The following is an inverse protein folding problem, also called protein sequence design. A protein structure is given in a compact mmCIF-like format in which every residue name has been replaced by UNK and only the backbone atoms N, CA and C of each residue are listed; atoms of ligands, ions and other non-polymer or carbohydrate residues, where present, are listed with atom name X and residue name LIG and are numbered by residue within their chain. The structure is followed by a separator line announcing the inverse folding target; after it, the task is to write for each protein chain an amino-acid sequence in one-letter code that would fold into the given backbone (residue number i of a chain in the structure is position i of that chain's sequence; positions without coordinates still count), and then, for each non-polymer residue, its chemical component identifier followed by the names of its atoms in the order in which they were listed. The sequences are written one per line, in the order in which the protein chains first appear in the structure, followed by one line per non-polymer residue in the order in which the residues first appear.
data_IF_000576031932
#
_entry.id   IF_000576031932
#
_cell.length_a   1.000
_cell.length_b   1.000
_cell.length_c   1.000
_cell.angle_alpha   90.00
_cell.angle_beta   90.00
_cell.angle_gamma   90.00
#
_symmetry.space_group_name_H-M   'P 1'
#
loop_
_entity.id
_entity.type
_entity.pdbx_description
1 polymer ?
#
# COMPACT_ATOMS: atom_id res chain seq x y z
N UNK A 1 7.12 67.66 -70.47
CA UNK A 1 5.50 67.23 -69.28
C UNK A 1 5.54 65.80 -69.00
N UNK A 2 5.56 65.01 -69.98
CA UNK A 2 5.34 64.07 -70.58
C UNK A 2 6.64 62.74 -69.55
N UNK A 3 7.64 63.22 -69.81
CA UNK A 3 9.15 62.54 -69.19
C UNK A 3 9.41 62.67 -67.51
N UNK A 4 8.72 63.60 -67.13
CA UNK A 4 9.03 63.67 -65.86
C UNK A 4 8.12 62.42 -64.81
N UNK A 5 6.83 62.53 -65.77
CA UNK A 5 5.80 61.77 -65.18
C UNK A 5 6.22 60.34 -65.09
N UNK A 6 7.00 59.65 -66.10
CA UNK A 6 7.31 58.26 -66.20
C UNK A 6 8.52 58.08 -65.09
N UNK A 7 9.31 59.22 -65.18
CA UNK A 7 10.64 58.77 -64.32
C UNK A 7 9.83 58.92 -62.59
N UNK A 8 8.73 59.64 -62.24
CA UNK A 8 8.43 59.27 -60.91
C UNK A 8 7.60 58.29 -60.91
N UNK A 9 6.91 57.67 -62.20
CA UNK A 9 5.95 56.32 -61.70
C UNK A 9 7.52 55.33 -61.87
N UNK A 10 8.70 55.14 -62.30
CA UNK A 10 9.84 54.14 -62.43
C UNK A 10 10.56 54.12 -60.45
N UNK A 11 11.09 55.37 -60.50
CA UNK A 11 10.87 55.14 -59.17
C UNK A 11 10.06 54.86 -57.77
N UNK A 12 8.93 55.15 -57.73
CA UNK A 12 7.64 55.03 -56.81
C UNK A 12 7.38 53.34 -57.16
N UNK A 13 8.12 52.43 -58.59
CA UNK A 13 7.90 51.26 -58.73
C UNK A 13 9.16 50.48 -57.97
N UNK A 14 10.21 51.27 -57.63
CA UNK A 14 11.70 50.62 -57.49
C UNK A 14 10.93 50.28 -55.84
N UNK A 15 10.75 51.29 -55.37
CA UNK A 15 10.24 51.52 -53.41
C UNK A 15 9.45 49.93 -53.04
N UNK A 16 8.80 49.47 -54.22
CA UNK A 16 8.31 48.14 -53.62
C UNK A 16 9.07 46.97 -53.90
N UNK A 17 10.20 47.00 -54.41
CA UNK A 17 11.10 45.74 -54.26
C UNK A 17 11.95 45.79 -53.54
N UNK A 18 12.21 46.49 -52.81
CA UNK A 18 13.55 46.86 -51.98
C UNK A 18 12.91 46.38 -50.52
N UNK A 19 11.72 46.10 -50.29
CA UNK A 19 11.24 45.66 -49.17
C UNK A 19 12.38 44.09 -48.33
N UNK A 20 12.99 44.40 -47.66
CA UNK A 20 13.85 42.67 -47.24
C UNK A 20 13.18 41.99 -46.74
N UNK A 21 13.33 40.86 -47.43
CA UNK A 21 12.60 39.34 -47.18
C UNK A 21 13.01 38.77 -45.16
N UNK A 22 11.58 38.60 -44.16
CA UNK A 22 11.62 38.62 -43.13
C UNK A 22 12.80 37.12 -42.86
N UNK A 23 13.29 37.03 -42.05
CA UNK A 23 14.51 36.49 -41.53
C UNK A 23 13.09 34.79 -41.60
N UNK A 24 13.59 33.55 -41.83
CA UNK A 24 12.89 32.35 -42.22
C UNK A 24 12.70 32.07 -40.15
N UNK A 25 11.43 31.28 -40.44
CA UNK A 25 10.73 30.85 -39.60
C UNK A 25 11.47 29.84 -38.18
N UNK A 26 11.63 30.25 -37.13
CA UNK A 26 12.22 28.83 -36.38
C UNK A 26 10.86 28.01 -36.02
N UNK A 27 11.68 26.55 -36.07
CA UNK A 27 11.04 25.82 -35.71
C UNK A 27 11.38 25.29 -34.02
N UNK A 28 10.59 24.19 -33.52
CA UNK A 28 10.52 24.02 -32.29
C UNK A 28 11.91 23.58 -32.05
N UNK A 29 12.41 23.77 -30.88
CA UNK A 29 13.84 22.60 -31.15
C UNK A 29 13.59 20.85 -30.91
N UNK A 30 13.91 19.91 -30.80
CA UNK A 30 13.95 18.25 -31.02
C UNK A 30 13.44 18.45 -29.34
N UNK A 31 12.67 17.77 -28.58
CA UNK A 31 12.47 17.43 -27.29
C UNK A 31 13.66 16.23 -26.78
N UNK A 32 14.21 16.26 -25.98
CA UNK A 32 15.14 15.24 -25.55
C UNK A 32 14.27 14.39 -25.21
N UNK A 33 14.92 12.50 -25.01
CA UNK A 33 14.01 11.60 -24.88
C UNK A 33 14.64 11.21 -23.20
N UNK A 34 12.99 11.61 -22.95
CA UNK A 34 12.88 11.81 -20.82
C UNK A 34 12.82 9.96 -20.53
N UNK A 35 13.77 10.39 -19.84
CA UNK A 35 13.78 8.54 -18.64
C UNK A 35 12.83 8.66 -17.67
N UNK A 36 11.99 7.31 -17.24
CA UNK A 36 11.26 6.90 -16.09
C UNK A 36 11.98 5.48 -16.21
N UNK A 37 11.95 5.59 -14.42
CA UNK A 37 12.00 4.54 -13.76
C UNK A 37 10.88 4.43 -12.53
N UNK A 38 10.72 3.20 -12.25
CA UNK A 38 9.87 2.64 -10.72
C UNK A 38 10.81 2.10 -9.89
N UNK A 39 10.80 2.58 -8.71
CA UNK A 39 11.50 1.86 -7.30
C UNK A 39 10.39 1.64 -6.20
N UNK A 40 10.72 0.64 -5.66
CA UNK A 40 9.74 -0.01 -4.29
C UNK A 40 10.73 0.46 -3.16
N UNK A 41 10.48 1.03 -2.16
CA UNK A 41 10.63 0.61 -1.17
C UNK A 41 9.92 0.19 0.11
N UNK A 42 10.46 -0.33 1.22
CA UNK A 42 10.09 -1.52 2.37
C UNK A 42 9.74 -0.59 3.38
N UNK A 43 8.57 -1.23 4.27
CA UNK A 43 8.84 -0.71 5.25
C UNK A 43 8.30 -1.89 6.48
N UNK A 44 9.04 -1.88 7.63
CA UNK A 44 8.95 -3.06 8.26
C UNK A 44 8.23 -2.66 9.90
N UNK A 45 8.14 -3.47 10.61
CA UNK A 45 8.04 -3.25 11.93
C UNK A 45 8.08 -4.62 12.81
N UNK A 46 8.07 -4.30 14.37
CA UNK A 46 8.50 -5.51 15.14
C UNK A 46 7.38 -5.76 15.04
N UNK A 47 7.29 -7.46 14.87
CA UNK A 47 6.51 -8.63 15.49
C UNK A 47 6.59 -9.10 16.34
N UNK A 48 5.62 -9.50 17.42
CA UNK A 48 5.31 -9.64 18.74
C UNK A 48 5.03 -11.62 18.64
N UNK A 49 5.07 -12.34 19.07
CA UNK A 49 4.41 -13.66 19.37
C UNK A 49 3.26 -13.81 19.59
N UNK A 50 2.18 -14.58 19.68
CA UNK A 50 0.78 -14.58 19.90
C UNK A 50 0.78 -14.78 21.58
N UNK A 51 0.09 -13.92 22.29
CA UNK A 51 0.22 -13.86 23.81
C UNK A 51 -0.74 -15.24 24.14
N UNK A 52 -0.29 -16.03 24.46
CA UNK A 52 -1.35 -17.40 24.79
C UNK A 52 -1.13 -17.66 26.78
N UNK A 53 -2.18 -17.84 27.37
CA UNK A 53 -2.38 -17.93 28.71
C UNK A 53 -3.39 -19.11 28.59
N UNK A 54 -3.20 -20.35 29.03
CA UNK A 54 -3.73 -22.20 29.12
C UNK A 54 -3.48 -22.27 30.25
N UNK A 55 -4.42 -23.09 31.29
CA UNK A 55 -4.68 -23.75 32.05
C UNK A 55 -5.48 -24.89 32.25
N UNK A 56 -4.62 -26.08 32.26
CA UNK A 56 -5.79 -27.52 32.57
C UNK A 56 -5.37 -27.46 34.10
N UNK A 57 -6.78 -27.83 34.34
CA UNK A 57 -6.79 -28.22 35.71
C UNK A 57 -7.21 -29.47 35.60
N UNK A 58 -6.78 -30.26 36.89
CA UNK A 58 -6.80 -31.58 37.51
C UNK A 58 -7.93 -32.71 37.49
N UNK A 59 -8.83 -31.85 37.45
CA UNK A 59 -9.79 -32.83 37.94
C UNK A 59 -10.92 -33.92 37.33
N UNK A 60 -10.70 -33.34 36.15
CA UNK A 60 -10.92 -35.00 34.74
C UNK A 60 -9.82 -34.31 33.80
N UNK A 61 -9.51 -36.03 33.46
CA UNK A 61 -8.33 -36.28 32.20
C UNK A 61 -9.92 -35.92 30.98
N UNK A 62 -8.93 -34.93 30.15
CA UNK A 62 -9.27 -35.31 28.40
C UNK A 62 -8.69 -36.23 28.08
N UNK A 63 -9.56 -37.21 27.61
CA UNK A 63 -9.04 -38.72 27.12
C UNK A 63 -9.55 -38.54 25.63
N UNK A 64 -8.39 -39.55 24.61
CA UNK A 64 -8.69 -39.39 23.08
C UNK A 64 -10.71 -40.16 23.14
N UNK A 65 -10.90 -39.62 21.80
CA UNK A 65 -12.16 -40.03 21.37
C UNK A 65 -13.54 -39.50 22.61
N UNK A 66 -13.31 -38.86 23.34
CA UNK A 66 -14.01 -38.09 24.33
C UNK A 66 -15.05 -37.22 23.07
N UNK A 67 -16.36 -36.96 23.59
CA UNK A 67 -17.10 -36.30 23.12
C UNK A 67 -17.30 -34.78 23.26
N UNK A 68 -17.61 -33.98 22.85
CA UNK A 68 -17.08 -31.87 23.13
C UNK A 68 -18.39 -31.68 21.99
N UNK A 69 -18.79 -31.03 22.80
CA UNK A 69 -20.10 -30.00 21.98
C UNK A 69 -19.26 -28.54 21.92
N UNK A 70 -19.37 -27.49 20.81
CA UNK A 70 -18.80 -26.18 20.97
C UNK A 70 -20.40 -25.61 20.77
N UNK A 71 -20.25 -24.45 21.59
CA UNK A 71 -20.93 -23.70 22.26
C UNK A 71 -20.35 -22.14 22.23
N UNK A 72 -21.04 -21.33 21.45
CA UNK A 72 -20.78 -19.66 21.09
C UNK A 72 -21.73 -18.93 22.32
N UNK A 73 -21.29 -18.66 23.72
CA UNK A 73 -21.88 -18.13 24.50
C UNK A 73 -22.54 -16.37 24.23
N UNK A 74 -21.41 -15.88 23.62
CA UNK A 74 -21.72 -14.27 23.63
C UNK A 74 -21.26 -13.80 22.53
N UNK A 75 -20.89 -14.78 21.53
CA UNK A 75 -20.18 -14.36 20.20
C UNK A 75 -20.70 -15.36 19.25
N UNK A 76 -20.74 -14.29 18.15
CA UNK A 76 -21.17 -14.95 16.80
C UNK A 76 -20.16 -15.71 16.14
N UNK A 77 -19.99 -17.21 16.12
CA UNK A 77 -19.07 -17.89 15.51
C UNK A 77 -19.56 -18.28 14.27
N UNK A 78 -18.83 -18.00 12.99
CA UNK A 78 -19.24 -18.13 11.81
C UNK A 78 -19.59 -19.22 11.25
N UNK A 79 -19.91 -20.48 10.10
CA UNK A 79 -20.18 -21.87 9.78
C UNK A 79 -18.67 -22.14 8.81
N UNK A 80 -17.76 -21.28 8.84
CA UNK A 80 -16.32 -21.63 8.26
C UNK A 80 -15.58 -22.08 9.99
N UNK A 81 -15.20 -21.04 10.80
CA UNK A 81 -14.35 -20.94 12.23
C UNK A 81 -15.31 -22.59 12.73
N UNK A 82 -16.40 -22.38 12.94
CA UNK A 82 -17.00 -23.96 13.46
C UNK A 82 -16.70 -24.78 12.49
N UNK A 83 -16.42 -25.23 11.32
CA UNK A 83 -15.78 -25.88 10.96
C UNK A 83 -14.21 -26.20 11.00
N UNK A 84 -13.16 -24.85 10.77
CA UNK A 84 -12.15 -25.32 11.53
C UNK A 84 -12.08 -25.82 12.75
N UNK A 85 -12.35 -25.03 13.58
CA UNK A 85 -12.63 -25.69 15.50
C UNK A 85 -12.85 -27.11 15.05
N UNK A 86 -13.86 -27.69 14.81
CA UNK A 86 -14.02 -29.01 14.44
C UNK A 86 -12.63 -29.89 13.99
N UNK A 87 -12.32 -29.49 13.13
CA UNK A 87 -10.75 -30.28 12.92
C UNK A 87 -9.75 -30.07 13.42
N UNK A 88 -9.75 -28.90 14.23
CA UNK A 88 -8.50 -28.22 15.25
C UNK A 88 -8.98 -29.49 16.66
N UNK A 89 -9.69 -29.59 17.00
CA UNK A 89 -10.40 -30.63 17.76
C UNK A 89 -10.21 -32.08 17.58
N UNK A 90 -10.96 -32.40 16.34
CA UNK A 90 -10.76 -33.83 15.59
C UNK A 90 -9.01 -34.12 15.99
N UNK A 91 -8.00 -33.58 15.19
CA UNK A 91 -6.90 -33.59 14.97
C UNK A 91 -6.14 -33.61 16.48
N UNK A 92 -6.67 -32.77 17.72
CA UNK A 92 -6.66 -33.76 18.76
C UNK A 92 -7.39 -35.00 19.57
N UNK A 93 -7.73 -35.60 18.73
CA UNK A 93 -8.52 -36.76 18.63
C UNK A 93 -9.65 -37.02 19.51
N UNK A 94 -10.35 -35.78 19.48
CA UNK A 94 -12.03 -35.14 20.52
C UNK A 94 -12.82 -35.39 19.12
N UNK A 95 -13.48 -35.51 19.58
CA UNK A 95 -15.00 -36.00 18.76
C UNK A 95 -16.35 -35.19 18.75
N UNK A 96 -16.28 -33.97 18.03
CA UNK A 96 -17.34 -33.12 17.91
C UNK A 96 -18.93 -33.56 17.49
N UNK A 97 -19.32 -33.41 18.48
CA UNK A 97 -21.11 -33.79 18.06
C UNK A 97 -22.04 -32.46 18.60
N UNK A 98 -23.18 -32.42 17.22
CA UNK A 98 -24.05 -31.45 17.43
C UNK A 98 -24.91 -31.65 18.13
N UNK A 99 -25.70 -32.71 18.77
CA UNK A 99 -26.63 -33.16 20.07
C UNK A 99 -25.33 -32.77 21.40
N UNK A 100 -25.44 -31.99 22.13
CA UNK A 100 -25.07 -31.21 23.29
C UNK A 100 -25.18 -33.05 24.24
N UNK A 101 -26.70 -33.39 24.38
CA UNK A 101 -26.51 -34.59 25.91
C UNK A 101 -25.93 -35.68 25.46
N UNK A 102 -25.16 -35.54 24.00
CA UNK A 102 -23.88 -36.98 23.78
C UNK A 102 -22.75 -36.74 24.08
N UNK A 103 -22.56 -35.43 24.39
CA UNK A 103 -21.07 -34.51 24.95
C UNK A 103 -20.89 -35.24 26.40
N UNK A 104 -19.15 -35.06 26.15
CA UNK A 104 -18.55 -35.62 27.46
C UNK A 104 -17.80 -33.95 28.09
N UNK A 105 -18.41 -33.25 26.86
CA UNK A 105 -17.87 -31.71 27.38
C UNK A 105 -17.94 -30.65 27.04
N UNK A 106 -17.87 -29.52 26.95
CA UNK A 106 -18.54 -28.40 26.45
C UNK A 106 -17.47 -27.47 26.21
N UNK A 107 -16.91 -26.92 24.77
CA UNK A 107 -16.08 -26.22 24.72
C UNK A 107 -16.85 -24.98 24.39
N UNK A 108 -17.27 -23.90 25.32
CA UNK A 108 -17.79 -22.74 25.07
C UNK A 108 -16.39 -21.44 25.08
N UNK A 109 -16.87 -20.79 23.79
CA UNK A 109 -16.01 -19.57 23.31
C UNK A 109 -16.66 -18.41 23.95
N UNK A 110 -15.52 -17.48 24.78
CA UNK A 110 -16.34 -16.46 25.68
C UNK A 110 -16.19 -15.41 24.87
N UNK A 111 -15.19 -15.36 24.33
CA UNK A 111 -14.79 -14.33 23.49
C UNK A 111 -14.31 -14.16 21.88
N UNK A 112 -14.70 -13.38 21.40
CA UNK A 112 -14.07 -13.26 19.77
C UNK A 112 -14.46 -11.87 19.43
N UNK A 113 -12.94 -11.02 20.19
CA UNK A 113 -13.47 -9.85 20.28
C UNK A 113 -12.10 -8.74 19.03
N UNK A 114 -12.69 -8.37 18.35
CA UNK A 114 -11.60 -7.42 18.06
C UNK A 114 -11.94 -5.90 17.76
N UNK A 115 -10.57 -5.42 18.26
CA UNK A 115 -10.51 -3.91 18.60
C UNK A 115 -9.75 -3.27 17.92
N UNK A 116 -9.88 -2.41 17.41
CA UNK A 116 -8.99 -0.87 16.86
C UNK A 116 -8.36 -0.47 18.24
N UNK A 117 -6.71 -0.78 17.93
CA UNK A 117 -5.96 -0.23 18.50
C UNK A 117 -5.40 1.02 17.99
N UNK A 118 -4.27 1.90 18.72
CA UNK A 118 -3.37 2.62 17.87
C UNK A 118 -2.54 1.86 16.80
N UNK A 119 -2.29 3.03 15.59
CA UNK A 119 -1.85 2.63 14.52
C UNK A 119 -0.15 2.36 15.13
N UNK A 120 0.13 0.83 13.79
CA UNK A 120 1.35 0.70 14.30
C UNK A 120 2.03 1.16 13.41
N UNK A 121 3.17 1.90 13.74
CA UNK A 121 4.53 2.40 12.92
C UNK A 121 5.27 1.30 12.22
N UNK A 122 5.60 1.45 10.73
CA UNK A 122 6.06 0.75 10.49
C UNK A 122 7.60 1.85 9.50
N UNK A 123 8.72 1.24 10.00
CA UNK A 123 10.28 1.97 9.48
C UNK A 123 10.62 1.73 8.40
N UNK A 124 11.21 2.56 7.45
CA UNK A 124 11.28 2.24 6.57
C UNK A 124 12.62 2.12 6.37
N UNK A 125 12.75 0.74 5.62
CA UNK A 125 13.94 -0.34 5.84
C UNK A 125 14.93 0.20 4.15
N UNK A 126 16.32 0.12 5.32
CA UNK A 126 17.30 0.99 4.60
C UNK A 126 17.78 -0.35 3.34
N UNK A 127 17.49 -0.16 1.90
CA UNK A 127 17.97 -1.06 1.00
C UNK A 127 19.09 -1.54 0.71
N UNK A 128 19.56 -2.71 0.15
CA UNK A 128 21.02 -3.53 0.19
C UNK A 128 21.47 -2.80 -0.76
N UNK A 129 20.84 -2.52 -1.80
CA UNK A 129 21.53 -1.77 -3.03
C UNK A 129 20.68 -0.51 -3.12
N UNK A 130 21.73 0.84 -2.92
CA UNK A 130 21.35 1.86 -2.92
C UNK A 130 20.52 2.36 -3.96
N UNK A 131 19.23 2.75 -3.74
CA UNK A 131 17.95 3.67 -4.79
C UNK A 131 18.09 5.01 -4.83
N UNK A 132 18.31 5.53 -5.63
CA UNK A 132 18.07 6.92 -6.58
C UNK A 132 17.02 7.20 -5.75
N UNK A 133 17.26 8.53 -5.31
CA UNK A 133 16.25 9.82 -4.24
C UNK A 133 15.94 8.60 -2.51
N UNK A 134 16.81 7.75 -2.65
CA UNK A 134 16.09 6.85 -1.26
C UNK A 134 16.38 7.62 -0.04
N UNK A 135 17.57 9.01 0.00
CA UNK A 135 17.37 9.98 1.26
C UNK A 135 16.58 10.39 0.99
N UNK A 136 15.90 11.50 -0.25
CA UNK A 136 14.77 12.35 -0.15
C UNK A 136 13.49 11.68 0.15
N UNK A 137 13.41 10.05 -0.37
CA UNK A 137 12.02 9.26 0.43
C UNK A 137 12.14 9.24 2.05
N UNK A 138 13.56 8.90 2.42
CA UNK A 138 13.56 8.57 3.93
C UNK A 138 13.51 9.96 4.93
N UNK A 139 13.75 11.09 4.31
CA UNK A 139 13.49 12.43 4.84
C UNK A 139 12.06 12.77 4.51
N UNK A 140 11.30 12.50 3.68
CA UNK A 140 9.98 12.89 3.45
C UNK A 140 8.95 11.44 4.18
N UNK A 141 9.34 10.55 3.77
CA UNK A 141 8.58 9.57 4.63
C UNK A 141 9.09 8.44 5.41
N UNK A 142 9.94 8.73 6.47
CA UNK A 142 10.42 7.81 7.45
C UNK A 142 9.91 6.85 8.11
N UNK A 143 8.60 6.90 7.98
CA UNK A 143 7.84 6.13 8.71
C UNK A 143 6.13 6.07 7.90
N UNK A 144 5.64 4.62 7.85
CA UNK A 144 3.81 4.87 7.47
C UNK A 144 3.25 4.33 9.00
N UNK A 145 1.92 5.40 9.37
CA UNK A 145 1.22 5.07 10.45
C UNK A 145 -0.24 4.20 9.65
N UNK A 146 0.07 2.69 10.19
CA UNK A 146 -1.09 1.76 9.65
C UNK A 146 -2.23 1.19 10.78
N UNK A 147 -3.54 1.43 10.39
CA UNK A 147 -4.34 0.66 11.04
C UNK A 147 -4.23 -0.43 11.88
N UNK A 148 -4.00 -0.78 13.30
CA UNK A 148 -4.11 -2.17 13.94
C UNK A 148 -5.34 -2.88 14.46
N UNK A 149 -5.64 -3.71 14.34
CA UNK A 149 -6.60 -4.22 15.48
C UNK A 149 -5.84 -5.83 16.51
N UNK A 150 -6.33 -5.65 17.38
CA UNK A 150 -6.12 -6.81 18.31
C UNK A 150 -7.27 -7.64 18.18
N UNK A 151 -6.71 -8.67 17.67
CA UNK A 151 -7.53 -10.26 18.19
C UNK A 151 -7.29 -10.75 19.30
N UNK A 152 -8.46 -11.33 20.33
CA UNK A 152 -9.16 -11.34 21.19
C UNK A 152 -9.61 -13.00 21.46
N UNK A 153 -8.85 -14.33 21.50
CA UNK A 153 -10.13 -15.16 21.87
C UNK A 153 -9.67 -16.19 22.96
N UNK A 154 -11.14 -16.16 23.79
CA UNK A 154 -10.91 -17.12 25.24
C UNK A 154 -11.91 -18.17 24.65
N UNK A 155 -11.47 -19.46 25.43
CA UNK A 155 -12.34 -20.24 25.37
C UNK A 155 -12.42 -21.15 26.88
N UNK A 156 -13.52 -22.17 27.11
CA UNK A 156 -13.37 -22.43 28.15
C UNK A 156 -13.55 -23.95 28.01
N UNK A 157 -13.15 -24.99 28.23
CA UNK A 157 -13.72 -26.84 28.41
C UNK A 157 -14.29 -26.72 29.82
N UNK A 158 -15.47 -27.04 29.92
CA UNK A 158 -16.11 -28.27 30.87
C UNK A 158 -17.05 -29.16 30.83
N UNK A 159 -16.52 -30.11 31.85
CA UNK A 159 -17.23 -31.38 31.78
C UNK A 159 -18.44 -31.38 31.89
N UNK A 160 -18.81 -32.17 31.39
CA UNK A 160 -20.84 -31.48 31.26
C UNK A 160 -21.18 -32.58 32.25
N UNK A 161 -21.00 -33.52 33.01
CA UNK A 161 -21.40 -34.31 34.28
C UNK A 161 -21.34 -33.98 34.99
N UNK A 162 -20.32 -32.94 35.68
CA UNK A 162 -20.19 -32.40 37.05
C UNK A 162 -19.86 -31.38 36.87
N UNK A 163 -19.63 -29.84 35.34
CA UNK A 163 -19.93 -28.57 35.26
C UNK A 163 -18.73 -28.31 35.99
N UNK A 164 -17.51 -29.09 36.33
CA UNK A 164 -16.12 -28.60 36.58
C UNK A 164 -15.62 -27.94 35.48
N UNK A 165 -15.29 -26.89 35.40
CA UNK A 165 -13.51 -26.51 34.34
C UNK A 165 -12.73 -27.38 34.33
N UNK A 166 -12.46 -27.88 32.82
CA UNK A 166 -11.26 -28.67 33.04
C UNK A 166 -10.36 -27.83 32.28
N UNK A 167 -10.36 -27.07 31.71
CA UNK A 167 -9.31 -26.42 30.72
C UNK A 167 -10.12 -24.92 30.41
N UNK A 168 -9.19 -24.02 30.58
CA UNK A 168 -9.42 -22.36 29.71
C UNK A 168 -8.56 -21.81 29.69
N UNK A 169 -8.87 -21.09 28.50
CA UNK A 169 -7.42 -20.03 27.56
C UNK A 169 -7.70 -19.07 26.80
N UNK A 170 -6.76 -17.83 26.98
CA UNK A 170 -6.88 -16.72 26.35
C UNK A 170 -5.71 -16.64 25.30
N UNK A 171 -5.53 -16.14 24.21
CA UNK A 171 -4.49 -15.82 23.02
C UNK A 171 -5.18 -14.39 22.51
N UNK A 172 -4.17 -13.92 22.62
CA UNK A 172 -4.43 -12.58 21.65
C UNK A 172 -2.90 -12.00 20.71
N UNK A 173 -3.33 -11.66 19.44
CA UNK A 173 -2.09 -10.94 18.70
C UNK A 173 -3.39 -9.43 17.86
N UNK A 174 -1.71 -8.89 17.42
CA UNK A 174 -2.20 -7.64 16.71
C UNK A 174 -2.11 -8.12 15.64
N UNK A 175 -2.95 -7.12 14.61
CA UNK A 175 -2.74 -7.53 13.32
C UNK A 175 -1.26 -7.09 12.10
N UNK A 176 0.01 -6.43 12.53
CA UNK A 176 0.91 -6.25 11.93
C UNK A 176 1.50 -7.48 12.54
N UNK A 177 1.85 -8.01 14.08
CA UNK A 177 2.29 -9.08 14.07
C UNK A 177 2.02 -10.79 13.37
N UNK A 178 0.41 -10.44 13.29
CA UNK A 178 -0.32 -11.56 12.96
C UNK A 178 0.20 -12.08 11.35
N UNK A 179 0.15 -10.67 10.42
CA UNK A 179 0.43 -11.06 9.09
C UNK A 179 1.73 -10.97 8.83
N UNK A 180 2.63 -10.39 9.32
CA UNK A 180 4.14 -10.65 9.02
C UNK A 180 4.97 -10.31 7.96
N UNK A 181 4.19 -9.56 7.18
CA UNK A 181 4.65 -9.27 5.91
C UNK A 181 4.62 -7.32 5.91
N UNK A 182 5.87 -7.35 5.13
CA UNK A 182 6.54 -5.92 5.12
C UNK A 182 5.33 -4.89 4.24
N UNK A 183 5.42 -3.56 4.47
CA UNK A 183 4.84 -2.68 3.46
C UNK A 183 5.74 -2.61 2.62
N UNK A 184 4.78 -2.40 0.92
CA UNK A 184 5.50 -2.26 -0.37
C UNK A 184 5.04 -1.01 -0.73
N UNK A 185 5.87 -0.53 -1.02
CA UNK A 185 5.31 1.15 -1.72
C UNK A 185 6.45 1.85 -2.77
N UNK A 186 5.85 2.50 -4.22
CA UNK A 186 6.27 2.69 -5.03
C UNK A 186 6.57 3.70 -5.32
N UNK A 187 7.52 4.37 -5.93
CA UNK A 187 7.48 5.92 -6.84
C UNK A 187 8.20 5.44 -7.95
N UNK A 188 7.70 6.65 -8.81
CA UNK A 188 8.41 7.02 -10.26
C UNK A 188 9.65 7.61 -10.10
N UNK A 189 10.48 7.66 -10.79
CA UNK A 189 11.56 8.57 -10.92
C UNK A 189 11.24 9.09 -12.29
N UNK A 190 10.89 10.56 -12.61
CA UNK A 190 11.01 10.75 -14.13
C UNK A 190 11.84 12.18 -14.40
N UNK A 191 11.63 12.46 -15.51
CA UNK A 191 12.43 13.29 -15.83
C UNK A 191 11.45 13.91 -16.67
N UNK A 192 11.63 15.70 -16.58
CA UNK A 192 10.51 16.48 -16.83
C UNK A 192 10.98 17.84 -17.45
N UNK A 193 10.41 18.28 -18.80
CA UNK A 193 11.01 19.39 -19.27
C UNK A 193 10.46 20.63 -18.74
N UNK A 194 11.65 21.32 -17.93
CA UNK A 194 11.66 22.42 -16.33
C UNK A 194 10.61 23.99 -17.20
N UNK A 195 11.24 24.00 -18.85
CA UNK A 195 11.45 25.07 -19.21
C UNK A 195 10.79 25.45 -21.02
N UNK A 196 9.69 24.24 -20.57
CA UNK A 196 9.03 23.89 -21.93
C UNK A 196 8.05 25.07 -22.50
N UNK A 197 7.84 25.92 -21.63
CA UNK A 197 6.94 27.29 -22.07
C UNK A 197 7.36 28.10 -22.44
N UNK A 198 9.06 28.48 -21.71
CA UNK A 198 10.07 29.25 -22.15
C UNK A 198 10.88 29.23 -23.73
N UNK A 199 10.92 28.23 -23.89
CA UNK A 199 11.59 27.45 -25.41
C UNK A 199 10.29 27.74 -26.36
N UNK A 200 8.95 27.60 -25.76
CA UNK A 200 7.58 28.23 -26.64
C UNK A 200 7.96 29.39 -26.81
N UNK A 201 7.39 30.40 -26.07
CA UNK A 201 7.59 31.71 -25.94
C UNK A 201 8.46 32.26 -27.09
N UNK A 202 9.64 31.94 -26.71
CA UNK A 202 11.15 32.67 -27.36
C UNK A 202 10.45 31.78 -28.85
N UNK A 203 10.48 31.36 -28.98
CA UNK A 203 10.21 30.40 -30.67
C UNK A 203 9.09 31.36 -31.34
N UNK A 204 8.03 31.52 -30.72
CA UNK A 204 6.54 32.64 -30.78
C UNK A 204 6.99 34.19 -31.01
N UNK A 205 8.11 34.44 -29.80
CA UNK A 205 8.30 35.83 -30.27
C UNK A 205 9.19 36.14 -31.41
N UNK A 206 10.08 35.37 -31.74
CA UNK A 206 11.31 35.49 -32.51
C UNK A 206 10.75 35.01 -33.80
N UNK A 207 9.41 34.56 -34.16
CA UNK A 207 8.83 34.55 -35.17
C UNK A 207 7.55 35.58 -35.34
N UNK A 208 7.45 36.80 -34.42
CA UNK A 208 6.87 37.76 -34.86
C UNK A 208 7.55 38.63 -36.19
N UNK A 209 6.53 38.90 -37.05
CA UNK A 209 7.33 40.01 -38.18
C UNK A 209 8.23 40.52 -37.30
N UNK A 210 8.09 41.40 -36.83
CA UNK A 210 8.65 42.72 -35.94
C UNK A 210 10.13 41.97 -35.38
N UNK A 211 10.35 41.08 -34.78
CA UNK A 211 11.50 40.38 -34.83
C UNK A 211 12.49 39.23 -35.78
N UNK A 212 11.27 39.18 -36.94
CA UNK A 212 11.79 38.63 -37.87
C UNK A 212 12.79 39.18 -38.96
N UNK A 213 12.32 40.71 -39.06
CA UNK A 213 13.01 41.83 -39.62
C UNK A 213 14.23 42.25 -39.15
N UNK A 214 14.31 42.06 -37.63
CA UNK A 214 15.27 42.67 -36.62
C UNK A 214 16.36 41.96 -37.06
N UNK A 215 16.29 40.45 -37.28
CA UNK A 215 16.89 39.28 -37.03
C UNK A 215 17.89 38.72 -38.63
N UNK A 216 17.34 39.89 -39.97
CA UNK A 216 17.46 39.33 -41.15
C UNK A 216 18.94 38.78 -41.75
N UNK A 217 20.00 39.47 -40.61
CA UNK A 217 21.60 38.75 -40.38
C UNK A 217 21.71 38.51 -39.39
N UNK A 218 21.50 38.01 -38.10
CA UNK A 218 21.74 37.66 -37.27
C UNK A 218 21.16 36.29 -36.71
N UNK A 219 22.19 35.22 -36.53
CA UNK A 219 21.86 34.43 -35.88
C UNK A 219 21.14 34.14 -34.38
N UNK A 220 20.09 33.77 -34.67
CA UNK A 220 19.37 33.41 -32.93
C UNK A 220 19.23 32.09 -32.36
N UNK A 221 20.21 31.87 -31.93
CA UNK A 221 20.24 30.51 -30.87
C UNK A 221 19.06 30.04 -30.09
N UNK A 222 18.15 29.35 -29.99
CA UNK A 222 17.32 28.78 -29.61
C UNK A 222 17.46 28.17 -28.11
N UNK A 223 16.82 28.55 -26.24
CA UNK A 223 17.03 28.28 -25.51
C UNK A 223 16.99 26.20 -25.74
N UNK A 224 17.98 26.10 -25.02
CA UNK A 224 17.99 24.37 -24.77
C UNK A 224 17.31 23.67 -23.84
N UNK A 225 16.34 22.78 -24.12
CA UNK A 225 15.65 22.02 -23.21
C UNK A 225 16.23 22.15 -21.92
N UNK A 226 15.74 22.34 -21.04
CA UNK A 226 15.98 21.77 -19.58
C UNK A 226 15.42 20.90 -18.75
N UNK A 227 16.20 19.59 -18.80
CA UNK A 227 15.46 18.60 -17.35
C UNK A 227 15.93 18.60 -15.98
N UNK A 228 14.47 17.86 -15.53
CA UNK A 228 15.02 17.93 -13.97
C UNK A 228 14.10 16.48 -14.30
N UNK A 229 14.93 16.02 -12.69
CA UNK A 229 14.41 14.79 -12.55
C UNK A 229 13.60 15.23 -10.87
N UNK A 230 12.46 14.14 -10.89
CA UNK A 230 11.06 14.88 -10.04
C UNK A 230 10.61 12.97 -9.69
N UNK A 231 10.07 12.81 -8.89
CA UNK A 231 9.68 11.84 -7.73
C UNK A 231 8.01 11.98 -7.32
N UNK A 232 7.25 10.74 -7.57
CA UNK A 232 5.89 11.13 -7.67
C UNK A 232 5.76 10.38 -6.35
N UNK A 233 4.36 10.82 -5.73
CA UNK A 233 4.00 10.55 -4.47
C UNK A 233 4.05 8.48 -4.36
N UNK A 234 4.23 8.51 -3.28
CA UNK A 234 4.38 7.06 -2.38
C UNK A 234 2.97 6.22 -3.00
N UNK A 235 3.22 5.37 -4.02
CA UNK A 235 1.91 4.24 -4.23
C UNK A 235 1.97 3.20 -3.68
N UNK A 236 1.06 2.52 -2.37
CA UNK A 236 1.00 1.32 -2.06
C UNK A 236 0.36 0.33 -2.76
N UNK A 237 1.41 -0.99 -2.67
CA UNK A 237 1.65 -1.88 -3.64
C UNK A 237 1.33 -3.44 -2.86
N UNK A 238 1.51 -3.30 -1.76
CA UNK A 238 1.93 -4.26 -0.86
C UNK A 238 1.26 -4.13 0.57
N UNK A 239 0.79 -4.94 1.43
CA UNK A 239 0.64 -5.10 2.68
C UNK A 239 -0.58 -4.30 3.13
N UNK A 240 -1.53 -4.88 4.26
CA UNK A 240 -2.89 -4.00 4.36
C UNK A 240 -2.14 -2.98 5.51
N UNK A 241 -3.04 -1.84 5.32
CA UNK A 241 -2.63 -0.61 6.07
C UNK A 241 -3.78 0.17 6.65
N UNK A 242 -4.95 0.35 5.66
CA UNK A 242 -5.56 0.93 6.19
C UNK A 242 -7.28 0.06 7.11
N UNK A 243 -8.00 0.64 7.53
CA UNK A 243 -9.10 -0.42 8.33
C UNK A 243 -9.74 -1.44 7.67
N UNK A 244 -10.11 -1.13 6.08
CA UNK A 244 -10.94 -2.26 5.52
C UNK A 244 -9.52 -3.26 5.36
N UNK A 245 -8.87 -2.83 4.78
CA UNK A 245 -7.90 -4.14 5.04
C UNK A 245 -7.61 -5.17 5.67
N UNK A 246 -7.11 -4.21 6.88
CA UNK A 246 -7.13 -4.77 8.31
C UNK A 246 -8.16 -5.64 8.72
N UNK A 247 -9.60 -5.22 8.56
CA UNK A 247 -10.48 -6.39 8.47
C UNK A 247 -10.73 -7.13 8.36
N UNK A 248 -10.56 -6.95 6.32
CA UNK A 248 -10.31 -8.03 6.24
C UNK A 248 -9.66 -9.45 6.84
N UNK A 249 -8.60 -9.60 7.52
CA UNK A 249 -8.04 -10.35 8.05
C UNK A 249 -8.56 -11.11 9.38
N UNK A 250 -9.59 -10.40 9.74
CA UNK A 250 -10.43 -10.90 10.91
C UNK A 250 -10.52 -12.70 11.10
N UNK A 251 -10.90 -13.07 9.69
CA UNK A 251 -11.62 -14.28 9.80
C UNK A 251 -10.18 -15.19 9.96
N UNK A 252 -9.35 -14.78 9.70
CA UNK A 252 -7.65 -16.07 9.68
C UNK A 252 -6.89 -15.47 10.94
N UNK A 253 -7.58 -14.30 11.42
CA UNK A 253 -6.93 -14.05 13.09
C UNK A 253 -7.63 -14.85 13.98
N UNK A 254 -8.91 -14.94 13.63
CA UNK A 254 -9.94 -15.24 14.73
C UNK A 254 -9.22 -17.13 14.92
N UNK A 255 -9.57 -18.12 13.48
CA UNK A 255 -9.00 -19.20 12.91
C UNK A 255 -7.55 -19.17 13.89
N UNK A 256 -6.41 -18.98 13.56
CA UNK A 256 -5.50 -18.78 13.99
C UNK A 256 -5.26 -18.49 15.86
N UNK A 257 -5.97 -17.53 16.28
CA UNK A 257 -5.64 -17.68 17.48
C UNK A 257 -6.48 -18.55 19.13
N UNK A 258 -7.90 -19.10 17.97
CA UNK A 258 -8.03 -20.02 18.14
C UNK A 258 -7.30 -21.76 18.15
N UNK A 259 -7.16 -22.19 17.19
CA UNK A 259 -5.93 -23.35 16.72
C UNK A 259 -5.35 -23.28 17.71
N UNK A 260 -4.08 -22.14 17.96
CA UNK A 260 -3.52 -22.44 19.28
C UNK A 260 -3.48 -22.38 20.46
N UNK A 261 -4.87 -22.18 21.15
CA UNK A 261 -5.46 -22.39 22.08
C UNK A 261 -5.82 -23.92 21.93
N UNK A 262 -7.16 -24.74 21.28
CA UNK A 262 -7.08 -25.59 20.75
C UNK A 262 -6.00 -27.18 21.04
N UNK A 263 -5.07 -26.17 20.77
CA UNK A 263 -3.60 -27.19 20.60
C UNK A 263 -2.94 -27.34 22.33
N UNK A 264 -3.20 -26.15 23.08
CA UNK A 264 -2.52 -26.40 24.22
C UNK A 264 -3.73 -27.20 24.97
N UNK A 265 -4.75 -28.15 24.84
CA UNK A 265 -5.58 -28.78 25.57
C UNK A 265 -4.67 -29.77 25.39
N UNK A 266 -4.07 -30.93 26.59
CA UNK A 266 -3.70 -31.59 26.66
C UNK A 266 -4.60 -33.02 26.76
N UNK A 267 -5.10 -33.62 26.03
CA UNK A 267 -5.36 -34.99 25.48
C UNK A 267 -4.52 -35.99 26.28
N UNK A 268 -4.71 -36.75 26.53
CA UNK A 268 -4.23 -38.16 27.39
C UNK A 268 -4.85 -39.65 26.73
#
# INVERSE_FOLDING_TARGET
MRLLVVLFFTLISAGCALKPEPAPLLSMPKKPSLQSQRFQVEYQTEHAAPKVKSVQLPAHAVSKNQTVVIVADKTSVTDTLYTQLTEALTAKQLKVVEDGTQADYTLSIHQLDLELIEDTEYQLVKPEKPLPLFDEVAKQFPVQQCATILGQVSMRLTHKKTGDVVWFAKSSIDSASFHREPLIYSFVQQQVIKNELEVASFVHEQNSEQARMARINQEVTIPAYQTITQMTALKKEQGPCNRTEISALTPMMQYYLSSILIDKIKVQ
#
